data_IF_575510479325
#
_entry.id   IF_575510479325
#
_cell.length_a   1.000
_cell.length_b   1.000
_cell.length_c   1.000
_cell.angle_alpha   90.00
_cell.angle_beta   90.00
_cell.angle_gamma   90.00
#
_symmetry.space_group_name_H-M   'P 1'
#
loop_
_entity.id
_entity.type
_entity.pdbx_description
1 polymer ?
#
# COMPACT_ATOMS: atom_id res chain seq x y z
N UNK A 1 11.15 18.85 16.71
CA UNK A 1 10.18 17.80 15.76
C UNK A 1 11.02 17.29 14.40
N UNK A 2 11.17 15.74 13.87
CA UNK A 2 11.65 15.41 12.94
C UNK A 2 11.39 16.20 12.04
N UNK A 3 12.42 16.28 11.08
CA UNK A 3 12.27 16.87 9.58
C UNK A 3 12.00 15.83 8.94
N UNK A 4 10.39 17.03 8.33
CA UNK A 4 9.82 15.80 6.80
C UNK A 4 10.48 15.16 6.36
N UNK A 5 10.90 13.82 5.84
CA UNK A 5 11.33 13.00 5.06
C UNK A 5 10.76 13.25 3.71
N UNK A 6 10.64 13.58 2.32
CA UNK A 6 9.91 13.97 1.35
C UNK A 6 10.49 13.09 0.82
N UNK A 7 10.07 11.80 0.48
CA UNK A 7 10.52 10.35 -0.45
C UNK A 7 10.39 10.94 -2.00
N UNK A 8 11.25 10.99 -3.19
CA UNK A 8 11.44 11.20 -4.31
C UNK A 8 11.06 10.06 -5.41
N UNK A 9 11.73 8.75 -4.81
CA UNK A 9 11.99 7.68 -5.41
C UNK A 9 12.37 6.48 -4.68
N UNK A 10 11.96 5.28 -4.82
CA UNK A 10 12.27 4.08 -3.84
C UNK A 10 12.49 3.09 -4.79
N UNK A 11 13.36 2.41 -4.56
CA UNK A 11 13.81 0.85 -5.62
C UNK A 11 14.06 -0.16 -4.44
N UNK A 12 12.87 -1.20 -4.76
CA UNK A 12 13.61 -2.39 -3.84
C UNK A 12 14.32 -3.95 -4.48
N UNK A 13 15.81 -4.06 -4.38
CA UNK A 13 15.82 -5.80 -4.82
C UNK A 13 16.09 -6.54 -3.31
N UNK A 14 16.43 -7.86 -3.92
CA UNK A 14 16.48 -9.04 -2.89
C UNK A 14 17.15 -8.46 -1.52
N UNK A 15 17.91 -7.56 -1.37
CA UNK A 15 18.53 -6.96 -0.55
C UNK A 15 18.82 -5.61 -0.11
N UNK A 16 18.43 -4.93 -1.14
CA UNK A 16 18.73 -3.62 -1.17
C UNK A 16 17.38 -2.52 -1.49
N UNK A 17 17.61 -1.74 -0.88
CA UNK A 17 15.82 -0.46 -0.61
C UNK A 17 17.13 0.87 -0.85
N UNK A 18 16.74 1.58 -1.99
CA UNK A 18 17.05 2.88 -2.41
C UNK A 18 16.39 3.54 -2.66
N UNK A 19 16.36 5.11 -1.77
CA UNK A 19 15.60 5.69 -1.94
C UNK A 19 16.06 7.58 -2.37
N UNK A 20 15.76 8.19 -3.10
CA UNK A 20 15.66 9.63 -3.30
C UNK A 20 14.93 10.68 -1.79
N UNK A 21 15.57 11.64 -1.42
CA UNK A 21 14.93 12.15 -0.45
C UNK A 21 15.07 13.60 -0.33
N UNK A 22 14.00 14.17 0.01
CA UNK A 22 14.29 15.84 -0.01
C UNK A 22 14.19 16.10 1.60
N UNK A 23 15.99 16.66 2.38
CA UNK A 23 15.60 16.70 3.86
C UNK A 23 16.50 18.57 3.86
N UNK A 24 16.54 19.83 4.47
CA UNK A 24 16.73 20.86 4.64
C UNK A 24 17.53 21.53 3.22
N UNK A 25 15.71 21.26 2.22
CA UNK A 25 16.57 22.00 1.15
C UNK A 25 17.56 21.25 0.20
N UNK A 26 17.96 19.95 0.87
CA UNK A 26 19.04 19.31 -0.30
C UNK A 26 18.43 17.79 -0.37
N UNK A 27 18.82 17.47 -1.86
CA UNK A 27 18.27 16.35 -2.36
C UNK A 27 19.35 14.97 -1.88
N UNK A 28 19.01 14.04 -1.13
CA UNK A 28 20.22 13.54 -0.86
C UNK A 28 19.81 11.76 -1.38
N UNK A 29 20.68 10.86 -1.36
CA UNK A 29 20.76 9.23 -2.23
C UNK A 29 21.35 8.50 -0.43
N UNK A 30 19.91 7.28 -0.38
CA UNK A 30 20.38 6.66 0.63
C UNK A 30 19.88 4.77 -0.50
N UNK A 31 21.11 4.43 -0.15
CA UNK A 31 20.83 2.68 -0.07
C UNK A 31 20.86 2.34 1.38
N UNK A 32 19.97 1.45 1.74
CA UNK A 32 20.22 0.44 2.73
C UNK A 32 20.10 -0.89 2.37
N UNK A 33 20.91 -1.94 3.04
CA UNK A 33 21.05 -3.57 2.82
C UNK A 33 20.68 -4.19 4.03
N UNK A 34 19.53 -4.60 4.23
CA UNK A 34 18.70 -5.03 4.71
C UNK A 34 19.65 -5.98 6.03
N UNK A 35 19.85 -5.72 7.14
CA UNK A 35 20.90 -6.45 7.69
C UNK A 35 19.57 -6.76 9.14
N UNK A 36 19.43 -7.70 9.68
CA UNK A 36 18.08 -7.74 10.80
C UNK A 36 18.90 -7.76 12.02
N UNK A 37 17.84 -6.86 12.85
CA UNK A 37 18.99 -7.13 14.06
C UNK A 37 19.86 -5.71 14.05
N UNK A 38 19.84 -5.10 12.77
CA UNK A 38 21.03 -3.93 12.73
C UNK A 38 20.23 -2.69 12.28
N UNK A 39 20.59 -1.46 12.26
CA UNK A 39 20.21 0.01 12.29
C UNK A 39 19.49 -0.27 10.53
N UNK A 40 20.16 -1.01 9.82
CA UNK A 40 19.77 -1.11 8.01
C UNK A 40 18.37 -1.72 8.59
N UNK A 41 18.59 -2.66 9.00
CA UNK A 41 17.25 -3.45 9.50
C UNK A 41 16.00 -3.09 9.87
N UNK A 42 16.54 -2.15 10.93
CA UNK A 42 15.76 -1.64 11.69
C UNK A 42 14.73 0.05 11.31
N UNK A 43 15.98 0.72 10.09
CA UNK A 43 15.69 1.53 9.45
C UNK A 43 14.16 0.99 8.29
N UNK A 44 14.39 -0.15 7.84
CA UNK A 44 13.49 -1.30 6.77
C UNK A 44 12.23 -1.24 7.34
N UNK A 45 12.38 -1.82 8.32
CA UNK A 45 11.16 -2.00 9.17
C UNK A 45 10.49 -0.93 10.02
N UNK A 46 10.88 0.29 9.75
CA UNK A 46 10.73 1.57 10.10
C UNK A 46 10.16 1.41 11.65
N UNK A 47 11.45 0.46 12.45
CA UNK A 47 11.58 0.47 13.78
C UNK A 47 11.98 2.03 14.23
N UNK A 48 13.14 2.34 13.71
CA UNK A 48 13.68 3.50 13.97
C UNK A 48 13.87 4.72 12.46
N UNK A 49 13.55 6.05 12.68
CA UNK A 49 13.74 6.91 11.77
C UNK A 49 14.94 6.43 10.56
N UNK A 50 15.04 7.20 9.84
CA UNK A 50 16.59 7.51 9.02
C UNK A 50 17.12 8.64 9.42
N UNK A 51 18.78 8.04 9.92
CA UNK A 51 19.15 9.25 10.80
C UNK A 51 19.46 10.86 9.97
N UNK A 52 19.78 11.84 10.62
CA UNK A 52 20.20 13.08 9.77
C UNK A 52 21.61 12.46 9.12
N UNK A 53 21.13 12.40 7.81
CA UNK A 53 22.55 12.39 6.60
C UNK A 53 22.75 13.97 5.73
N UNK A 54 24.03 14.04 5.98
CA UNK A 54 24.34 15.25 5.10
C UNK A 54 25.05 15.37 3.70
N UNK A 55 24.97 13.90 3.52
CA UNK A 55 25.91 13.28 1.87
C UNK A 55 24.98 12.10 1.46
N UNK A 56 25.43 11.97 -0.14
CA UNK A 56 24.53 11.03 -0.45
C UNK A 56 25.25 9.24 0.55
N UNK A 57 24.46 8.62 1.05
CA UNK A 57 24.96 7.49 1.67
C UNK A 57 24.65 6.07 1.48
N UNK A 58 25.21 5.22 1.94
CA UNK A 58 24.91 3.88 2.15
C UNK A 58 25.18 3.40 3.54
N UNK A 59 23.95 2.42 4.01
CA UNK A 59 23.78 1.89 5.39
C UNK A 59 23.79 0.52 5.52
N UNK A 60 24.88 -0.26 5.98
CA UNK A 60 25.07 -1.54 6.20
C UNK A 60 25.10 -2.17 7.42
N UNK A 61 24.36 -3.22 7.78
CA UNK A 61 24.60 -3.16 9.49
C UNK A 61 24.06 -2.07 10.55
N UNK A 62 25.07 -1.38 11.60
CA UNK A 62 25.27 -0.70 12.13
C UNK A 62 26.04 0.60 11.21
N UNK A 63 26.77 0.70 10.24
CA UNK A 63 28.23 0.86 9.64
C UNK A 63 27.31 2.37 8.90
N UNK A 64 27.82 3.58 8.31
CA UNK A 64 27.00 4.28 7.24
C UNK A 64 27.66 5.10 6.72
N UNK A 65 28.15 4.95 5.10
CA UNK A 65 29.60 5.62 4.66
C UNK A 65 28.86 6.18 3.11
N UNK A 66 29.16 7.45 3.24
CA UNK A 66 29.23 8.10 2.49
C UNK A 66 29.47 7.19 0.88
N UNK A 67 28.74 7.80 0.09
CA UNK A 67 28.82 7.02 -1.66
C UNK A 67 28.61 8.36 -2.47
N UNK A 68 29.22 8.11 -3.38
CA UNK A 68 29.17 9.01 -4.68
C UNK A 68 27.60 9.44 -4.81
N UNK A 69 27.31 10.39 -5.70
CA UNK A 69 25.79 10.76 -5.97
C UNK A 69 25.84 9.75 -7.38
N UNK A 70 24.64 8.65 -6.91
CA UNK A 70 24.25 7.95 -8.49
C UNK A 70 23.26 9.10 -9.04
N UNK A 71 22.71 8.48 -10.14
CA UNK A 71 21.89 9.01 -11.34
C UNK A 71 20.24 9.70 -11.01
N UNK A 72 20.06 10.69 -10.94
CA UNK A 72 18.43 10.81 -10.12
C UNK A 72 17.65 10.11 -11.20
N UNK A 73 16.98 9.10 -11.02
CA UNK A 73 15.53 9.07 -11.79
C UNK A 73 15.20 10.01 -12.95
N UNK A 74 14.99 9.78 -13.78
CA UNK A 74 14.18 11.17 -14.67
C UNK A 74 13.21 11.33 -14.09
N UNK A 75 12.77 12.71 -13.48
CA UNK A 75 11.55 13.27 -13.40
C UNK A 75 10.54 12.89 -14.81
N UNK A 76 10.26 12.07 -14.49
CA UNK A 76 8.86 11.66 -15.29
C UNK A 76 7.90 12.89 -15.03
N UNK A 77 7.99 13.86 -16.16
CA UNK A 77 6.68 14.96 -16.01
C UNK A 77 5.11 13.59 -15.98
N UNK A 78 4.82 14.25 -15.35
CA UNK A 78 3.49 12.75 -14.90
C UNK A 78 2.15 14.06 -15.48
N UNK A 79 2.84 15.30 -15.69
CA UNK A 79 1.50 16.00 -15.97
C UNK A 79 1.47 16.12 -17.61
N UNK A 80 2.45 15.79 -18.25
CA UNK A 80 2.78 15.28 -19.85
C UNK A 80 2.10 13.65 -20.03
N UNK A 81 1.56 13.05 -19.07
CA UNK A 81 0.86 11.45 -19.04
C UNK A 81 -0.26 12.25 -19.22
N UNK A 82 -1.37 12.61 -19.49
CA UNK A 82 -2.77 12.45 -19.13
C UNK A 82 -3.50 12.38 -20.07
N UNK A 83 -4.72 11.30 -20.55
CA UNK A 83 -5.14 11.10 -21.74
C UNK A 83 -6.29 12.06 -22.03
N UNK A 84 -6.86 12.12 -23.21
CA UNK A 84 -8.24 12.90 -23.51
C UNK A 84 -9.25 12.19 -22.47
N UNK A 85 -10.00 12.37 -21.69
CA UNK A 85 -11.11 11.86 -21.04
C UNK A 85 -12.40 12.78 -21.22
N UNK A 86 -12.24 13.61 -22.26
CA UNK A 86 -13.58 14.48 -22.41
C UNK A 86 -14.42 13.74 -22.67
N UNK A 87 -14.87 12.45 -23.02
CA UNK A 87 -15.82 12.09 -23.51
C UNK A 87 -16.69 10.98 -22.19
N UNK A 88 -15.32 10.71 -21.45
CA UNK A 88 -15.75 10.01 -20.45
C UNK A 88 -16.24 10.38 -18.78
N UNK A 89 -16.10 12.19 -18.91
CA UNK A 89 -16.61 12.96 -18.35
C UNK A 89 -17.48 13.44 -18.36
N UNK A 90 -18.48 13.38 -19.67
CA UNK A 90 -19.99 13.39 -19.92
C UNK A 90 -20.81 12.43 -19.35
N UNK A 91 -20.13 10.87 -19.03
CA UNK A 91 -21.04 10.34 -18.29
C UNK A 91 -20.94 10.45 -16.77
N UNK A 92 -20.16 11.33 -16.41
CA UNK A 92 -19.65 11.75 -15.31
C UNK A 92 -21.06 13.28 -14.93
N UNK A 93 -21.80 12.77 -13.63
CA UNK A 93 -22.80 13.69 -13.69
C UNK A 93 -22.30 15.20 -12.81
N UNK A 94 -22.69 16.41 -13.47
CA UNK A 94 -21.90 17.37 -12.13
C UNK A 94 -22.69 17.84 -10.95
N UNK A 95 -22.27 17.52 -9.96
CA UNK A 95 -23.04 17.74 -8.57
C UNK A 95 -22.29 19.31 -7.55
N UNK A 96 -23.16 18.88 -6.94
CA UNK A 96 -22.04 20.40 -5.88
C UNK A 96 -21.32 20.18 -5.16
N UNK A 97 -20.42 20.70 -5.12
CA UNK A 97 -18.88 20.06 -4.05
C UNK A 97 -18.51 21.19 -2.69
N UNK A 98 -19.27 20.40 -1.43
CA UNK A 98 -19.11 20.75 -0.25
C UNK A 98 -17.70 20.57 0.33
N UNK A 99 -16.34 20.97 0.17
CA UNK A 99 -15.39 20.48 1.02
C UNK A 99 -15.60 20.06 2.52
N UNK A 100 -16.30 20.39 2.84
CA UNK A 100 -16.88 18.91 4.42
C UNK A 100 -16.73 18.00 4.54
N UNK A 101 -17.78 17.09 2.79
CA UNK A 101 -18.55 16.70 3.23
C UNK A 101 -17.30 15.65 1.45
N UNK A 102 -16.81 16.03 0.73
CA UNK A 102 -16.22 15.96 -0.39
C UNK A 102 -14.68 16.26 -0.51
N UNK A 103 -14.13 15.23 -1.40
CA UNK A 103 -12.83 15.53 -1.95
C UNK A 103 -12.87 15.11 -3.59
N UNK A 104 -12.27 15.99 -4.04
CA UNK A 104 -12.61 16.32 -5.50
C UNK A 104 -10.83 16.01 -6.19
N UNK A 105 -10.71 15.43 -6.72
CA UNK A 105 -9.31 15.19 -8.01
C UNK A 105 -9.25 15.15 -9.32
N UNK A 106 -8.26 16.02 -9.78
CA UNK A 106 -7.93 15.62 -11.54
C UNK A 106 -7.72 14.30 -12.22
N UNK A 107 -8.82 13.80 -12.89
CA UNK A 107 -8.50 12.28 -13.73
C UNK A 107 -7.59 12.20 -14.28
N UNK A 108 -6.66 11.25 -14.66
CA UNK A 108 -5.31 11.56 -15.66
C UNK A 108 -5.70 10.23 -16.57
N UNK A 109 -6.88 9.25 -16.26
CA UNK A 109 -7.11 8.15 -16.97
C UNK A 109 -8.17 7.89 -17.60
N UNK A 110 -8.69 6.91 -19.02
CA UNK A 110 -9.85 7.08 -19.17
C UNK A 110 -10.68 5.64 -18.49
N UNK A 111 -9.29 5.07 -18.10
CA UNK A 111 -9.65 3.42 -17.39
C UNK A 111 -10.16 3.89 -15.73
N UNK A 112 -9.77 4.70 -15.24
CA UNK A 112 -10.51 4.97 -14.03
C UNK A 112 -11.83 5.58 -13.71
N UNK A 113 -12.25 6.50 -14.53
CA UNK A 113 -13.43 6.70 -14.84
C UNK A 113 -14.25 5.74 -14.79
N UNK A 114 -14.21 4.45 -15.93
CA UNK A 114 -14.40 3.32 -16.76
C UNK A 114 -14.57 2.86 -15.60
N UNK A 115 -13.41 2.20 -14.56
CA UNK A 115 -13.70 1.20 -13.47
C UNK A 115 -14.73 1.89 -12.59
N UNK A 116 -14.82 2.88 -11.98
CA UNK A 116 -15.59 3.78 -11.11
C UNK A 116 -16.64 3.45 -11.78
N UNK A 117 -17.35 3.39 -12.68
CA UNK A 117 -18.61 3.76 -12.79
C UNK A 117 -19.29 2.07 -13.10
N UNK A 118 -18.45 1.43 -13.19
CA UNK A 118 -18.38 0.17 -13.26
C UNK A 118 -18.89 -0.77 -11.83
N UNK A 119 -18.40 -0.41 -10.93
CA UNK A 119 -18.65 -0.88 -9.85
C UNK A 119 -19.23 0.19 -8.92
N UNK A 120 -19.70 1.57 -9.34
CA UNK A 120 -20.62 2.28 -8.09
C UNK A 120 -21.61 1.61 -7.74
N UNK A 121 -22.00 1.87 -6.53
CA UNK A 121 -23.15 1.16 -6.05
C UNK A 121 -23.06 -0.08 -5.36
N UNK A 122 -21.75 -1.21 -5.87
CA UNK A 122 -21.80 -2.75 -5.70
C UNK A 122 -21.11 -2.86 -4.02
N UNK A 123 -20.64 -1.94 -3.68
CA UNK A 123 -19.96 -2.13 -2.30
C UNK A 123 -19.47 -1.02 -1.61
N UNK A 124 -20.37 -0.93 -0.34
CA UNK A 124 -19.50 0.38 0.88
C UNK A 124 -18.44 0.20 1.12
N UNK A 125 -17.26 -0.87 0.43
CA UNK A 125 -15.87 -1.00 0.61
C UNK A 125 -15.04 -0.58 -0.57
N UNK A 126 -15.46 0.28 -1.82
CA UNK A 126 -14.99 0.54 -2.55
C UNK A 126 -15.43 2.15 -2.99
N UNK A 127 -14.25 2.45 -3.40
CA UNK A 127 -14.61 4.27 -3.17
C UNK A 127 -15.62 4.50 -4.33
N UNK A 128 -16.53 5.37 -4.05
CA UNK A 128 -17.70 5.47 -4.79
C UNK A 128 -17.60 7.15 -5.53
N UNK A 129 -17.43 7.20 -7.14
CA UNK A 129 -17.33 7.96 -7.68
C UNK A 129 -18.53 8.80 -7.45
N UNK A 130 -18.89 9.60 -7.01
CA UNK A 130 -19.89 10.65 -6.91
C UNK A 130 -20.83 11.19 -8.03
N UNK A 131 -19.67 11.93 -8.56
CA UNK A 131 -19.99 12.96 -9.96
C UNK A 131 -19.03 13.71 -10.18
N UNK A 132 -18.95 14.69 -10.60
CA UNK A 132 -17.88 15.63 -10.84
C UNK A 132 -18.21 16.90 -10.57
N UNK A 133 -16.81 18.07 -10.58
CA UNK A 133 -17.28 19.52 -10.69
C UNK A 133 -17.40 19.67 -11.89
N UNK A 134 -18.20 21.47 -11.93
CA UNK A 134 -18.13 21.94 -13.24
C UNK A 134 -16.85 22.10 -13.93
N UNK A 135 -15.38 22.30 -13.82
CA UNK A 135 -14.46 21.91 -13.87
C UNK A 135 -14.04 21.25 -14.20
N UNK A 136 -14.56 20.06 -14.41
CA UNK A 136 -13.81 18.30 -14.32
C UNK A 136 -13.29 17.68 -13.26
N UNK A 137 -13.57 17.75 -12.42
CA UNK A 137 -12.64 17.02 -11.27
C UNK A 137 -13.77 16.21 -10.69
N UNK A 138 -13.20 15.00 -10.54
CA UNK A 138 -14.00 13.85 -10.13
C UNK A 138 -14.27 13.94 -8.69
N UNK A 139 -15.17 13.77 -8.14
CA UNK A 139 -15.84 14.00 -6.54
C UNK A 139 -16.20 12.49 -6.03
N UNK A 140 -15.86 12.40 -4.46
CA UNK A 140 -15.91 11.15 -4.09
C UNK A 140 -15.72 11.79 -2.37
N UNK A 141 -16.65 10.70 -1.74
CA UNK A 141 -16.55 11.08 -0.31
C UNK A 141 -15.41 11.05 0.16
N UNK A 142 -15.11 12.22 1.46
CA UNK A 142 -14.50 12.31 2.19
C UNK A 142 -14.45 11.54 3.02
N UNK A 143 -12.89 10.64 3.12
CA UNK A 143 -12.49 9.74 3.87
C UNK A 143 -11.34 9.84 4.65
N UNK A 144 -11.46 9.80 6.06
CA UNK A 144 -9.85 9.82 6.54
C UNK A 144 -8.61 8.83 5.83
N UNK A 145 -7.63 9.67 5.86
CA UNK A 145 -6.09 8.52 5.62
C UNK A 145 -6.48 7.39 6.48
N UNK A 146 -6.44 6.15 5.97
CA UNK A 146 -6.26 5.18 6.40
C UNK A 146 -5.00 4.14 6.51
N UNK A 147 -4.18 5.09 6.07
CA UNK A 147 -2.34 4.94 6.40
C UNK A 147 -2.60 5.31 7.69
N UNK A 148 -2.93 6.03 8.38
CA UNK A 148 -3.41 6.22 10.00
C UNK A 148 -3.42 5.37 10.79
N UNK A 149 -4.70 4.38 10.28
CA UNK A 149 -5.26 3.63 11.05
C UNK A 149 -4.10 2.61 11.51
N UNK A 150 -3.22 2.29 10.46
CA UNK A 150 -2.40 1.23 10.76
C UNK A 150 -1.11 1.79 11.81
N UNK A 151 -0.42 3.46 11.33
CA UNK A 151 0.27 3.31 12.33
C UNK A 151 -0.13 3.99 13.32
N UNK A 152 -1.00 4.76 13.94
CA UNK A 152 -1.53 5.08 14.88
C UNK A 152 -2.45 4.15 16.08
N UNK A 153 -3.05 3.07 15.31
CA UNK A 153 -4.00 2.45 16.23
C UNK A 153 -4.18 0.88 15.96
N UNK A 154 -2.75 0.32 15.21
CA UNK A 154 -2.63 -1.53 15.59
C UNK A 154 -2.32 -1.86 16.71
N UNK A 155 -1.79 -1.10 17.63
CA UNK A 155 -1.52 -1.29 18.97
C UNK A 155 -2.68 -1.16 20.00
N UNK A 156 -3.63 -0.28 19.46
CA UNK A 156 -4.59 -0.30 20.28
C UNK A 156 -6.68 -1.07 19.96
N UNK A 157 -6.26 -1.62 18.51
CA UNK A 157 -7.29 -2.31 18.06
C UNK A 157 -6.96 -3.73 17.77
N UNK A 158 -8.56 -4.13 18.29
CA UNK A 158 -8.85 -5.91 18.15
C UNK A 158 -8.44 -6.40 16.91
N UNK A 159 -7.66 -7.30 17.03
CA UNK A 159 -8.00 -8.48 16.18
C UNK A 159 -8.99 -8.68 15.34
N UNK A 160 -10.21 -8.82 16.37
CA UNK A 160 -11.59 -8.53 15.70
C UNK A 160 -11.69 -7.49 14.62
N UNK A 161 -11.38 -6.21 14.85
CA UNK A 161 -11.40 -5.26 14.09
C UNK A 161 -10.50 -5.47 12.94
N UNK A 162 -9.79 -6.18 12.86
CA UNK A 162 -8.37 -6.04 12.00
C UNK A 162 -9.11 -7.50 10.65
N UNK A 163 -9.62 -8.51 11.46
CA UNK A 163 -10.00 -9.56 10.93
C UNK A 163 -11.20 -8.97 9.90
N UNK A 164 -12.04 -8.07 10.47
CA UNK A 164 -13.28 -7.60 9.80
C UNK A 164 -12.80 -6.81 8.38
N UNK A 165 -11.83 -5.97 8.87
CA UNK A 165 -11.46 -4.95 7.76
C UNK A 165 -10.70 -5.87 6.52
N UNK A 166 -10.30 -6.81 7.03
CA UNK A 166 -9.75 -7.56 5.82
C UNK A 166 -10.57 -8.41 5.28
N UNK A 167 -11.79 -8.81 5.64
CA UNK A 167 -12.84 -9.38 5.15
C UNK A 167 -13.18 -8.39 3.97
N UNK A 168 -13.75 -7.01 4.50
CA UNK A 168 -13.97 -6.21 3.77
C UNK A 168 -13.44 -5.75 2.62
N UNK A 169 -12.06 -5.46 2.61
CA UNK A 169 -10.98 -5.54 1.75
C UNK A 169 -10.95 -6.61 1.10
N UNK A 170 -11.06 -8.03 0.98
CA UNK A 170 -10.88 -9.39 0.12
C UNK A 170 -12.29 -9.23 -0.29
N UNK A 171 -13.52 -8.75 0.26
CA UNK A 171 -14.75 -8.71 -0.44
C UNK A 171 -14.88 -7.64 -1.53
N UNK A 172 -14.41 -6.02 -1.64
CA UNK A 172 -14.14 -5.36 -2.55
C UNK A 172 -13.15 -5.74 -3.41
N UNK A 173 -11.76 -6.48 -3.15
CA UNK A 173 -11.57 -7.23 -4.28
C UNK A 173 -12.12 -8.16 -5.35
N UNK A 174 -12.58 -9.19 -4.79
CA UNK A 174 -13.33 -9.82 -5.42
C UNK A 174 -14.59 -9.48 -6.14
N UNK A 175 -15.47 -8.18 -5.99
CA UNK A 175 -16.18 -7.59 -6.67
C UNK A 175 -15.32 -6.67 -7.96
N UNK A 176 -13.96 -6.32 -7.66
CA UNK A 176 -13.43 -5.52 -9.11
C UNK A 176 -13.04 -6.68 -10.04
N UNK A 177 -12.68 -7.88 -9.22
CA UNK A 177 -11.96 -8.77 -10.16
C UNK A 177 -13.64 -10.14 -10.31
N UNK A 178 -14.92 -9.51 -10.43
CA UNK A 178 -15.50 -10.07 -11.33
C UNK A 178 -16.26 -9.69 -11.57
N UNK A 179 -16.23 -8.40 -12.18
CA UNK A 179 -15.82 -6.74 -13.19
C UNK A 179 -14.85 -6.71 -13.81
N UNK A 180 -13.96 -7.83 -13.80
CA UNK A 180 -12.71 -7.86 -15.09
C UNK A 180 -12.34 -6.49 -14.86
N UNK A 181 -12.10 -6.26 -13.28
CA UNK A 181 -10.85 -4.95 -12.75
C UNK A 181 -10.08 -5.37 -11.95
N UNK A 182 -8.46 -5.10 -12.38
CA UNK A 182 -7.42 -5.92 -11.36
C UNK A 182 -6.73 -4.63 -11.21
N UNK A 183 -6.76 -4.55 -9.77
CA UNK A 183 -6.42 -3.60 -8.97
C UNK A 183 -4.63 -2.70 -9.22
N UNK A 184 -4.26 -3.58 -9.33
CA UNK A 184 -2.45 -3.33 -9.68
C UNK A 184 -1.75 -3.08 -8.54
N UNK A 185 -2.37 -2.32 -7.84
CA UNK A 185 -1.71 -1.52 -6.55
C UNK A 185 -2.69 -1.50 -4.93
N UNK A 186 -2.46 -2.75 -4.28
CA UNK A 186 -2.99 -3.04 -3.42
C UNK A 186 -2.15 -3.10 -2.00
N UNK A 187 -2.00 -2.26 -1.99
CA UNK A 187 -1.09 -1.28 -0.84
C UNK A 187 -1.96 -0.04 -0.04
N UNK A 188 -1.21 -0.07 1.31
CA UNK A 188 -1.74 0.45 2.29
C UNK A 188 -1.96 1.90 2.24
N UNK A 189 -1.26 2.77 1.43
CA UNK A 189 -1.88 4.24 0.78
C UNK A 189 -3.48 4.32 0.02
N UNK A 190 -3.63 2.63 -0.40
CA UNK A 190 -4.82 2.82 -1.71
C UNK A 190 -6.07 2.18 -0.18
N UNK A 191 -6.12 2.71 0.69
CA UNK A 191 -6.67 2.12 2.05
C UNK A 191 -7.34 3.07 2.79
N UNK A 192 -8.12 3.50 2.36
CA UNK A 192 -9.25 5.11 3.44
C UNK A 192 -9.86 4.35 4.45
N UNK A 193 -9.94 5.49 5.13
CA UNK A 193 -11.38 5.16 7.12
C UNK A 193 -12.28 6.04 6.36
N UNK A 194 -13.58 5.24 6.89
CA UNK A 194 -14.85 6.03 6.89
C UNK A 194 -14.53 7.08 7.86
N UNK A 195 -15.49 8.18 7.64
CA UNK A 195 -15.58 9.56 8.96
C UNK A 195 -15.38 8.93 9.88
N UNK A 196 -16.02 8.33 10.57
CA UNK A 196 -16.81 7.49 11.86
C UNK A 196 -15.56 6.66 12.30
N UNK A 197 -14.55 6.13 10.98
CA UNK A 197 -13.46 5.02 11.28
C UNK A 197 -13.99 3.55 11.63
N UNK A 198 -14.93 3.23 11.20
CA UNK A 198 -16.00 1.65 11.60
C UNK A 198 -15.22 0.94 10.33
N UNK A 199 -15.41 1.25 8.84
CA UNK A 199 -15.12 0.71 7.86
C UNK A 199 -14.03 0.75 7.01
N UNK A 200 -13.44 0.03 5.88
CA UNK A 200 -11.98 0.90 5.36
C UNK A 200 -12.72 0.52 3.63
N UNK A 201 -11.85 1.55 2.97
CA UNK A 201 -13.01 1.78 1.61
C UNK A 201 -11.56 1.93 0.94
N UNK A 202 -11.56 0.44 -0.36
CA UNK A 202 -10.09 0.49 -0.99
C UNK A 202 -10.33 1.55 -2.34
N UNK A 203 -9.11 2.40 -2.54
CA UNK A 203 -9.25 3.03 -3.64
C UNK A 203 -8.32 3.42 -4.62
N UNK A 204 -7.95 4.29 -5.69
CA UNK A 204 -7.20 4.24 -6.56
C UNK A 204 -7.51 3.18 -7.84
N UNK A 205 -7.95 3.42 -8.44
CA UNK A 205 -9.08 2.31 -9.21
C UNK A 205 -8.45 3.64 -10.82
N UNK A 206 -7.65 3.66 -10.98
CA UNK A 206 -6.97 4.11 -12.09
C UNK A 206 -6.59 3.01 -12.97
N UNK A 207 -5.87 1.87 -12.70
CA UNK A 207 -5.94 0.40 -13.15
C UNK A 207 -4.72 0.74 -14.60
N UNK A 208 -4.08 2.10 -14.45
CA UNK A 208 -2.85 1.86 -15.22
C UNK A 208 -1.52 1.39 -14.90
N UNK A 209 -1.02 2.09 -14.20
CA UNK A 209 0.20 1.95 -13.31
C UNK A 209 0.00 1.01 -12.49
N UNK A 210 0.68 0.14 -11.73
CA UNK A 210 0.69 -0.50 -10.15
C UNK A 210 2.19 -1.33 -10.05
N UNK A 211 2.16 -2.09 -8.58
CA UNK A 211 2.98 -2.33 -7.73
C UNK A 211 3.37 -3.63 -8.96
N UNK A 212 5.05 -3.47 -8.76
CA UNK A 212 6.18 -4.46 -9.67
C UNK A 212 6.42 -5.51 -8.73
N UNK A 213 5.71 -5.84 -7.22
CA UNK A 213 6.48 -7.08 -6.10
C UNK A 213 5.88 -8.29 -6.24
N UNK A 214 5.06 -8.62 -7.70
CA UNK A 214 4.98 -9.95 -8.08
C UNK A 214 5.86 -10.95 -8.40
N UNK A 215 6.22 -11.82 -7.84
CA UNK A 215 7.88 -12.10 -8.89
C UNK A 215 7.30 -12.20 -10.44
N UNK A 216 6.28 -12.19 -10.90
CA UNK A 216 6.11 -12.45 -12.17
C UNK A 216 6.51 -11.03 -13.38
N UNK A 217 6.30 -10.09 -12.40
CA UNK A 217 6.29 -8.60 -12.98
C UNK A 217 7.86 -8.21 -13.14
N UNK A 218 8.69 -9.09 -11.97
CA UNK A 218 10.44 -8.56 -11.86
C UNK A 218 10.91 -8.88 -13.39
N UNK A 219 11.60 -7.61 -13.79
CA UNK A 219 12.27 -7.16 -15.15
C UNK A 219 11.11 -7.10 -16.14
N UNK A 220 9.71 -6.38 -15.93
CA UNK A 220 9.21 -5.55 -16.84
C UNK A 220 9.25 -4.00 -16.55
N UNK A 221 10.19 -3.93 -15.39
CA UNK A 221 10.58 -1.74 -14.37
C UNK A 221 10.17 -1.27 -15.59
N UNK A 222 10.94 -1.41 -17.09
CA UNK A 222 11.39 -0.40 -18.26
C UNK A 222 10.27 -0.83 -19.32
N UNK A 223 8.99 -1.78 -19.13
CA UNK A 223 7.92 -1.77 -19.74
C UNK A 223 6.95 -0.87 -19.53
N UNK A 224 6.11 -0.45 -20.55
CA UNK A 224 4.82 0.10 -20.17
C UNK A 224 3.95 -0.84 -19.38
N UNK A 225 3.07 0.18 -18.65
CA UNK A 225 1.90 -0.63 -18.10
C UNK A 225 1.14 -1.48 -19.11
N UNK A 226 0.55 -1.33 -20.58
CA UNK A 226 -0.18 -2.57 -21.48
C UNK A 226 0.99 -3.36 -21.38
N UNK A 227 2.26 -3.48 -21.54
CA UNK A 227 3.03 -4.36 -21.59
C UNK A 227 3.31 -5.54 -20.30
N UNK A 228 2.96 -5.10 -18.97
CA UNK A 228 3.09 -5.37 -18.28
C UNK A 228 1.72 -6.68 -17.78
N UNK A 229 2.25 -8.07 -17.10
CA UNK A 229 1.29 -8.98 -17.22
C UNK A 229 0.48 -9.04 -16.26
N UNK A 230 0.00 -7.98 -15.58
CA UNK A 230 -1.34 -7.58 -14.14
C UNK A 230 -2.64 -9.06 -14.40
N UNK A 231 -2.50 -9.52 -13.62
CA UNK A 231 -3.31 -10.64 -13.28
C UNK A 231 -4.42 -10.52 -12.19
N UNK A 232 -5.04 -11.08 -12.14
CA UNK A 232 -5.98 -11.61 -10.81
C UNK A 232 -5.00 -11.95 -9.79
N UNK A 233 -3.85 -12.51 -9.89
CA UNK A 233 -3.07 -13.50 -9.00
C UNK A 233 -1.84 -12.32 -8.43
N UNK A 234 -1.69 -11.41 -9.22
CA UNK A 234 -0.75 -10.51 -9.07
C UNK A 234 -1.55 -9.67 -7.50
N UNK A 235 -2.42 -8.78 -7.72
CA UNK A 235 -3.95 -8.53 -6.51
C UNK A 235 -3.30 -9.98 -5.94
N UNK A 236 -4.08 -10.93 -5.70
CA UNK A 236 -3.98 -12.27 -4.43
C UNK A 236 -2.44 -11.56 -3.78
N UNK A 237 -1.01 -11.66 -4.48
CA UNK A 237 0.12 -11.30 -4.08
C UNK A 237 0.43 -9.87 -3.20
N UNK A 238 -0.37 -8.49 -3.96
CA UNK A 238 -0.57 -7.65 -3.56
C UNK A 238 -1.55 -7.82 -2.00
N UNK A 239 -2.44 -8.36 -1.87
CA UNK A 239 -3.59 -8.69 -0.81
C UNK A 239 -2.49 -9.18 0.06
N UNK A 240 -1.59 -10.69 0.33
CA UNK A 240 -0.74 -11.01 1.01
C UNK A 240 0.14 -9.79 1.70
N UNK A 241 0.59 -9.20 0.81
CA UNK A 241 1.70 -7.81 1.78
C UNK A 241 0.39 -6.71 2.20
N UNK A 242 -0.46 -6.46 1.67
CA UNK A 242 -1.31 -5.30 2.42
C UNK A 242 -1.63 -6.56 3.90
N UNK A 243 -2.46 -7.38 3.63
CA UNK A 243 -2.77 -7.80 5.06
C UNK A 243 -1.75 -7.90 6.48
N UNK A 244 -0.70 -8.58 6.25
CA UNK A 244 0.49 -8.36 6.79
C UNK A 244 0.63 -6.97 7.12
N UNK A 245 0.69 -5.77 6.50
CA UNK A 245 1.23 -4.60 6.87
C UNK A 245 0.00 -4.05 8.22
N UNK A 246 -1.28 -4.26 7.62
CA UNK A 246 -2.39 -4.04 7.97
C UNK A 246 -2.58 -4.94 9.60
N UNK A 247 -2.04 -6.02 9.59
CA UNK A 247 -1.95 -6.62 11.17
C UNK A 247 -0.73 -6.51 11.78
N UNK A 248 0.23 -5.74 11.58
CA UNK A 248 1.49 -5.42 12.16
C UNK A 248 1.82 -3.99 12.35
N UNK A 249 0.92 -3.38 11.86
CA UNK A 249 0.91 -1.34 11.68
C UNK A 249 2.30 -0.85 11.46
N UNK A 250 3.07 -2.15 10.78
CA UNK A 250 4.15 -1.95 10.08
C UNK A 250 4.16 -1.50 8.49
N UNK A 251 4.66 -0.40 7.90
CA UNK A 251 4.66 -0.15 6.39
C UNK A 251 5.74 -0.45 6.11
N UNK A 252 6.57 -1.68 6.27
CA UNK A 252 8.05 -1.80 5.95
C UNK A 252 8.31 -0.89 4.75
N UNK A 253 9.79 -0.28 4.68
CA UNK A 253 9.80 0.43 3.70
C UNK A 253 10.31 -0.82 2.03
N UNK A 254 10.78 -2.51 2.63
CA UNK A 254 10.86 -3.46 1.93
C UNK A 254 10.45 -4.33 1.92
N UNK A 255 9.55 -4.96 0.90
CA UNK A 255 8.84 -6.58 0.77
C UNK A 255 9.92 -7.83 1.72
N UNK A 256 11.30 -7.12 1.80
CA UNK A 256 12.35 -8.55 2.17
C UNK A 256 11.98 -8.50 3.57
N UNK A 257 11.82 -6.87 4.33
CA UNK A 257 11.92 -6.88 5.79
C UNK A 257 10.58 -7.02 5.94
N UNK A 258 9.85 -7.39 5.54
CA UNK A 258 8.40 -7.49 5.96
C UNK A 258 8.22 -8.96 7.62
N UNK A 259 7.90 -8.65 8.56
CA UNK A 259 8.09 -9.39 9.20
C UNK A 259 6.83 -10.61 9.61
N UNK A 260 6.83 -11.62 10.07
CA UNK A 260 5.57 -12.74 9.40
C UNK A 260 4.50 -12.25 10.38
N UNK A 261 3.13 -12.11 9.92
CA UNK A 261 2.39 -11.42 10.79
C UNK A 261 2.15 -13.06 11.76
N UNK A 262 1.33 -12.54 12.70
CA UNK A 262 0.65 -13.81 13.71
C UNK A 262 -0.27 -14.99 12.79
N UNK A 263 -0.21 -16.25 13.84
CA UNK A 263 -0.99 -17.26 12.95
C UNK A 263 -2.52 -16.64 13.63
N UNK A 264 -3.69 -16.65 13.05
CA UNK A 264 -3.75 -17.60 11.74
C UNK A 264 -3.71 -16.80 10.69
N UNK A 265 -3.47 -15.61 10.48
CA UNK A 265 -3.02 -14.47 9.44
C UNK A 265 -2.18 -15.18 8.50
N UNK A 266 -0.88 -14.61 8.99
CA UNK A 266 0.52 -15.75 8.65
C UNK A 266 0.04 -16.88 7.54
N UNK A 267 -0.37 -18.09 8.29
CA UNK A 267 -0.79 -18.89 6.68
C UNK A 267 -1.49 -18.39 5.24
N UNK A 268 -2.64 -17.05 5.56
CA UNK A 268 -3.30 -16.78 4.56
C UNK A 268 -2.27 -16.01 3.53
N UNK A 269 -1.43 -15.24 4.50
CA UNK A 269 -0.24 -14.36 3.93
C UNK A 269 0.35 -14.90 2.94
N UNK A 270 0.90 -16.12 3.66
CA UNK A 270 1.96 -16.76 3.01
C UNK A 270 1.14 -17.71 1.52
N UNK A 271 0.14 -18.07 1.50
CA UNK A 271 -0.70 -18.52 0.46
C UNK A 271 -0.50 -18.01 -0.59
N UNK A 272 -0.87 -16.57 -0.33
CA UNK A 272 -1.61 -15.02 -1.14
C UNK A 272 0.22 -14.69 -2.14
N UNK A 273 1.21 -15.17 -1.12
CA UNK A 273 2.88 -14.01 -1.95
C UNK A 273 3.64 -15.46 -2.47
N UNK A 274 2.70 -16.93 -3.06
CA UNK A 274 3.41 -17.73 -2.97
C UNK A 274 4.39 -17.80 -4.70
N UNK A 275 5.55 -17.74 -5.04
CA UNK A 275 6.30 -17.44 -6.03
C UNK A 275 5.54 -17.52 -7.36
N UNK A 276 5.21 -18.78 -7.27
CA UNK A 276 4.18 -19.37 -8.56
C UNK A 276 2.89 -18.67 -8.38
N UNK A 277 2.42 -17.87 -9.49
CA UNK A 277 0.84 -17.01 -9.57
C UNK A 277 -0.13 -18.22 -9.35
N UNK A 278 0.30 -19.45 -9.78
CA UNK A 278 -0.77 -21.01 -10.27
C UNK A 278 -0.91 -21.09 -8.70
N UNK A 279 0.10 -21.13 -7.58
CA UNK A 279 -0.32 -21.59 -6.42
C UNK A 279 -0.82 -20.98 -5.18
N UNK A 280 -1.15 -19.86 -5.80
CA UNK A 280 -1.62 -18.71 -5.13
C UNK A 280 -3.26 -19.26 -4.67
N UNK A 281 -4.23 -18.70 -3.59
CA UNK A 281 -5.81 -18.94 -4.15
C UNK A 281 -6.01 -18.18 -4.84
N UNK A 282 -7.41 -17.96 -4.84
CA UNK A 282 -8.47 -17.09 -5.31
C UNK A 282 -8.80 -15.89 -4.27
N UNK A 283 -9.26 -14.65 -5.04
CA UNK A 283 -9.69 -13.50 -3.77
C UNK A 283 -11.10 -14.23 -2.72
N UNK A 284 -11.80 -15.08 -3.68
CA UNK A 284 -12.83 -15.46 -2.68
C UNK A 284 -12.62 -16.58 -2.02
N UNK A 285 -11.62 -17.82 -1.94
CA UNK A 285 -10.51 -18.53 -1.13
C UNK A 285 -9.88 -17.92 -0.05
N UNK A 286 -9.29 -16.48 -0.11
CA UNK A 286 -8.69 -15.91 0.64
C UNK A 286 -9.73 -15.16 1.49
N UNK A 287 -10.91 -14.73 0.90
CA UNK A 287 -12.00 -14.04 1.95
C UNK A 287 -12.47 -15.03 3.03
N UNK A 288 -13.07 -16.61 2.07
CA UNK A 288 -13.14 -17.65 3.10
C UNK A 288 -12.22 -18.00 3.67
N UNK A 289 -11.19 -18.69 4.21
CA UNK A 289 -9.91 -18.27 4.89
C UNK A 289 -9.89 -17.40 6.16
N UNK A 290 -10.35 -15.98 5.61
CA UNK A 290 -10.46 -14.97 6.60
C UNK A 290 -11.96 -14.77 7.23
N UNK A 291 -12.57 -15.66 7.43
CA UNK A 291 -13.89 -15.47 7.66
C UNK A 291 -13.41 -16.64 8.52
N UNK A 292 -13.00 -17.78 8.05
CA UNK A 292 -12.88 -19.04 9.00
C UNK A 292 -12.26 -19.18 10.19
N UNK A 293 -11.54 -17.73 10.48
CA UNK A 293 -10.70 -17.48 11.89
C UNK A 293 -11.66 -17.05 12.98
N UNK A 294 -11.60 -18.43 13.56
CA UNK A 294 -12.75 -17.95 14.74
C UNK A 294 -11.80 -16.90 15.28
N UNK A 295 -12.56 -16.09 16.22
CA UNK A 295 -12.41 -15.36 17.26
C UNK A 295 -11.56 -16.04 18.44
N UNK A 296 -10.54 -16.19 18.07
CA UNK A 296 -9.36 -16.74 19.03
C UNK A 296 -9.80 -16.17 20.27
N UNK A 297 -9.78 -16.87 21.45
CA UNK A 297 -10.10 -16.14 22.31
C UNK A 297 -9.64 -14.64 23.35
N UNK A 298 -10.70 -13.79 23.54
CA UNK A 298 -10.09 -12.65 24.67
C UNK A 298 -9.43 -13.58 25.55
N UNK A 299 -8.22 -13.27 25.50
CA UNK A 299 -6.75 -13.12 26.38
C UNK A 299 -5.22 -13.51 25.97
N UNK A 300 -5.22 -14.41 25.02
CA UNK A 300 -3.92 -14.53 24.86
C UNK A 300 -2.63 -13.39 24.73
N UNK A 301 -3.24 -12.47 23.31
CA UNK A 301 -2.36 -11.95 22.38
C UNK A 301 -2.12 -10.51 22.91
N UNK A 302 -2.56 -9.71 23.94
CA UNK A 302 -2.29 -8.58 25.17
C UNK A 302 -1.07 -8.64 25.75
N UNK A 303 -0.25 -9.85 26.11
CA UNK A 303 0.74 -9.97 27.16
C UNK A 303 2.35 -10.16 25.54
N UNK A 304 2.60 -9.44 25.02
CA UNK A 304 3.72 -9.78 23.67
C UNK A 304 3.93 -8.81 22.87
N UNK A 305 3.11 -8.41 22.62
CA UNK A 305 3.13 -6.99 21.18
C UNK A 305 2.91 -5.49 21.46
N UNK A 306 3.73 -5.17 22.80
CA UNK A 306 3.69 -3.53 22.59
C UNK A 306 5.00 -3.20 21.59
N UNK A 307 4.79 -2.19 21.47
CA UNK A 307 5.73 -1.34 20.47
C UNK A 307 7.32 -1.38 21.01
N UNK A 308 7.23 -1.79 22.55
CA UNK A 308 8.59 -2.36 23.04
C UNK A 308 8.95 -3.59 22.50
N UNK A 309 8.61 -4.60 22.18
CA UNK A 309 8.07 -5.62 22.20
C UNK A 309 9.60 -6.29 21.67
N UNK A 310 9.75 -5.17 20.34
CA UNK A 310 11.26 -5.90 20.00
C UNK A 310 12.16 -5.27 20.42
N UNK A 311 12.46 -5.03 21.52
CA UNK A 311 13.54 -4.47 22.19
C UNK A 311 14.22 -5.44 23.38
N UNK A 312 14.03 -6.71 23.21
CA UNK A 312 14.88 -7.64 23.45
C UNK A 312 15.31 -8.75 22.86
N UNK A 313 15.45 -9.14 21.98
CA UNK A 313 16.70 -9.81 21.93
C UNK A 313 18.19 -9.18 21.73
N UNK A 314 18.75 -8.82 22.73
CA UNK A 314 20.36 -9.35 22.78
C UNK A 314 20.53 -10.75 23.35
N UNK A 315 21.42 -11.41 21.94
CA UNK A 315 22.09 -12.09 22.01
C UNK A 315 23.27 -11.79 22.95
N UNK A 316 23.80 -12.80 24.51
CA UNK A 316 24.76 -12.28 25.14
C UNK A 316 25.94 -12.57 23.90
#
# INVERSE_FOLDING_TARGET
>A
MNPSIKTIDSRCTESEYKLWYERDGKSLYLKVIDQPGFLSGNILRRLVPIPPLETHSEIVGDTIRAIPQEPRPLEIDLDDDIEDITEELQAVPIIEFDQKLHFAKRCRYKSEITNLLKVKGLSPNIIELLGRTDDGRLVFPLCKDGFILGHTTVGSKSLLTVKRWSVELADAVCILHSHGIIHRDLELRNILATSDCQTVVLCDLEGRWGSDRAPELRGFGDKTPHERPYTKKTDVYGFGFLLTNFILGNNPRSSWAQPEAPEPFASIARACWAESPDDRPTMEEVKARLLAIDALGRNEFCSGVGPTSYCSFVPR
#
